data_IF_320105011221
#
_entry.id   IF_320105011221
#
_cell.length_a   1.000
_cell.length_b   1.000
_cell.length_c   1.000
_cell.angle_alpha   90.00
_cell.angle_beta   90.00
_cell.angle_gamma   90.00
#
_symmetry.space_group_name_H-M   'P 1'
#
loop_
_entity.id
_entity.type
_entity.pdbx_description
1 polymer ?
#
# COMPACT_ATOMS: atom_id res chain seq x y z
N UNK A 1 2.59 18.41 -1.83
CA UNK A 1 1.48 17.15 -2.48
C UNK A 1 1.58 15.78 -1.60
N UNK A 2 1.13 15.05 -1.81
CA UNK A 2 1.40 13.45 -0.91
C UNK A 2 1.44 12.49 -1.99
N UNK A 3 2.66 12.01 -1.76
CA UNK A 3 2.98 10.73 -2.29
C UNK A 3 3.07 9.59 -1.38
N UNK A 4 2.68 7.99 -1.72
CA UNK A 4 2.42 7.23 -0.96
C UNK A 4 3.37 6.26 -2.02
N UNK A 5 4.15 5.75 -0.62
CA UNK A 5 5.03 4.31 -1.44
C UNK A 5 4.00 2.96 -1.13
N UNK A 6 3.94 2.08 -1.95
CA UNK A 6 3.20 0.73 -1.36
C UNK A 6 4.40 -0.46 -1.28
N UNK A 7 4.40 -1.49 -0.69
CA UNK A 7 4.74 -2.42 -0.06
C UNK A 7 6.57 -2.65 -1.62
N UNK A 8 6.17 -3.06 -2.41
CA UNK A 8 6.71 -3.07 -3.50
C UNK A 8 7.65 -2.08 -3.95
N UNK A 9 7.38 -0.59 -3.37
CA UNK A 9 8.33 0.32 -3.46
C UNK A 9 9.20 0.06 -2.19
N UNK A 10 9.07 -0.83 -1.29
CA UNK A 10 9.94 -0.21 0.02
C UNK A 10 11.05 -1.82 -0.71
N UNK A 11 10.02 -3.19 -0.81
CA UNK A 11 10.98 -4.09 -1.59
C UNK A 11 12.05 -3.61 -2.43
N UNK A 12 11.59 -2.78 -3.67
CA UNK A 12 12.66 -2.10 -4.15
C UNK A 12 13.58 -1.63 -4.17
N UNK A 13 13.28 -0.84 -2.79
CA UNK A 13 14.70 -0.21 -2.18
C UNK A 13 15.50 -1.10 -1.36
N UNK A 14 15.06 -2.55 -0.59
CA UNK A 14 15.66 -3.44 -0.06
C UNK A 14 16.58 -4.25 -0.53
N UNK A 15 15.89 -4.46 -2.22
CA UNK A 15 17.08 -5.28 -2.92
C UNK A 15 17.79 -4.81 -4.24
N UNK A 16 17.59 -3.62 -3.89
CA UNK A 16 18.48 -3.03 -5.05
C UNK A 16 17.97 -3.05 -6.29
N UNK A 17 16.61 -3.00 -6.99
CA UNK A 17 15.78 -2.91 -7.90
C UNK A 17 15.94 -2.08 -8.85
N UNK A 18 15.23 -2.03 -10.02
CA UNK A 18 15.38 -1.01 -11.09
C UNK A 18 14.47 0.03 -10.53
N UNK A 19 13.53 -0.04 -9.87
CA UNK A 19 12.61 0.80 -9.32
C UNK A 19 13.73 2.03 -8.55
N UNK A 20 14.57 1.61 -7.94
CA UNK A 20 15.09 2.03 -6.26
C UNK A 20 15.59 3.37 -6.81
N UNK A 21 16.61 3.47 -7.91
CA UNK A 21 17.20 4.96 -8.44
C UNK A 21 16.05 5.95 -8.16
N UNK A 22 14.42 5.12 -8.19
CA UNK A 22 13.59 6.51 -8.37
C UNK A 22 12.92 6.97 -7.74
N UNK A 23 12.58 5.57 -6.72
CA UNK A 23 12.44 5.67 -5.26
C UNK A 23 13.56 6.79 -4.37
N UNK A 24 14.66 6.30 -4.43
CA UNK A 24 15.70 7.19 -3.42
C UNK A 24 15.44 8.54 -4.27
N UNK A 25 15.20 8.72 -5.29
CA UNK A 25 14.74 10.23 -5.75
C UNK A 25 13.67 10.90 -5.29
N UNK A 26 12.55 10.27 -4.82
CA UNK A 26 11.53 10.32 -4.10
C UNK A 26 11.76 10.75 -2.81
N UNK A 27 12.80 10.29 -2.03
CA UNK A 27 12.68 10.15 -0.78
C UNK A 27 13.77 12.06 -0.64
N UNK A 28 15.03 12.13 -1.86
CA UNK A 28 15.14 13.36 -1.91
C UNK A 28 14.42 14.38 -2.21
N UNK A 29 13.21 14.37 -3.10
CA UNK A 29 12.40 15.56 -3.29
C UNK A 29 11.59 15.57 -1.58
N UNK A 30 11.54 14.72 -1.01
CA UNK A 30 10.98 14.51 0.38
C UNK A 30 11.96 15.43 1.32
N UNK A 31 12.78 15.27 1.27
CA UNK A 31 13.87 15.88 2.65
C UNK A 31 13.71 17.08 2.08
N UNK A 32 14.09 17.44 0.54
CA UNK A 32 14.08 19.16 -0.08
C UNK A 32 12.72 19.24 0.32
N UNK A 33 11.55 19.27 0.57
CA UNK A 33 10.22 19.51 1.52
C UNK A 33 9.47 19.64 -0.08
N UNK A 34 9.84 19.41 -1.21
CA UNK A 34 8.70 19.50 -2.42
C UNK A 34 7.95 18.30 -2.67
N UNK A 35 8.19 17.04 -1.61
CA UNK A 35 6.69 16.89 -1.58
C UNK A 35 6.58 15.61 -0.16
N UNK A 36 5.41 15.22 0.47
CA UNK A 36 5.18 14.58 1.59
C UNK A 36 4.97 12.72 1.47
N UNK A 37 6.37 12.64 1.28
CA UNK A 37 5.98 11.23 1.06
C UNK A 37 5.98 10.56 1.98
N UNK A 38 4.95 9.31 1.93
CA UNK A 38 4.54 8.65 2.74
C UNK A 38 4.63 7.11 2.74
N UNK A 39 4.38 6.05 3.52
CA UNK A 39 4.64 4.64 3.51
C UNK A 39 3.32 4.20 4.17
N UNK A 40 2.41 3.07 3.97
CA UNK A 40 1.40 2.40 4.38
C UNK A 40 1.75 1.37 5.81
N UNK A 41 0.94 1.41 6.72
CA UNK A 41 1.42 0.76 7.94
C UNK A 41 1.32 -0.82 7.62
N UNK A 42 0.51 -1.06 6.56
CA UNK A 42 -0.26 -2.21 6.03
C UNK A 42 1.28 -3.28 5.69
N UNK A 43 2.53 -2.89 4.93
CA UNK A 43 3.09 -3.04 4.72
C UNK A 43 4.32 -4.07 5.53
N UNK A 44 3.84 -3.76 6.61
CA UNK A 44 4.30 -4.75 7.56
C UNK A 44 3.94 -5.73 8.30
N UNK A 45 2.91 -6.04 7.16
CA UNK A 45 2.13 -7.30 7.33
C UNK A 45 2.19 -8.38 5.79
N UNK A 46 3.23 -7.94 5.31
CA UNK A 46 3.71 -8.53 3.82
C UNK A 46 4.57 -9.30 4.45
N UNK A 47 4.99 -10.87 3.37
CA UNK A 47 5.86 -11.40 4.31
C UNK A 47 7.46 -11.15 3.30
N UNK A 48 8.52 -10.87 4.36
CA UNK A 48 10.04 -10.96 4.41
C UNK A 48 10.13 -12.24 3.26
N UNK A 49 11.51 -12.20 2.60
CA UNK A 49 12.36 -13.26 2.00
C UNK A 49 12.55 -14.15 3.06
N UNK A 50 11.90 -15.19 2.44
CA UNK A 50 11.82 -16.34 3.51
C UNK A 50 10.95 -16.48 4.43
N UNK A 51 9.92 -16.04 4.16
CA UNK A 51 8.40 -16.84 4.71
C UNK A 51 7.66 -16.26 6.15
N UNK A 52 8.62 -15.64 6.88
CA UNK A 52 8.40 -15.23 8.19
C UNK A 52 7.86 -13.26 8.47
N UNK A 53 6.78 -13.17 8.79
CA UNK A 53 6.10 -11.92 9.01
C UNK A 53 7.06 -11.34 9.77
N UNK A 54 6.70 -9.96 10.25
CA UNK A 54 7.16 -8.81 11.28
C UNK A 54 6.36 -9.65 12.34
N UNK A 55 7.41 -9.85 13.19
CA UNK A 55 6.74 -9.89 14.50
C UNK A 55 5.82 -8.77 15.47
N UNK A 56 6.77 -7.54 15.42
CA UNK A 56 5.70 -6.01 16.10
C UNK A 56 6.15 -5.63 14.92
N UNK A 57 5.50 -3.83 14.93
CA UNK A 57 5.70 -2.48 14.47
C UNK A 57 6.87 -1.88 14.15
N UNK A 58 7.77 -2.25 15.62
CA UNK A 58 9.18 -1.44 15.67
C UNK A 58 9.95 -2.29 14.46
N UNK A 59 10.23 -3.88 14.13
CA UNK A 59 10.98 -3.89 12.85
C UNK A 59 10.57 -3.53 11.51
N UNK A 60 9.10 -2.85 11.44
CA UNK A 60 9.05 -2.28 10.39
C UNK A 60 9.51 -0.91 10.34
N UNK A 61 9.49 0.14 11.61
CA UNK A 61 10.06 0.84 11.32
C UNK A 61 11.45 1.34 11.35
N UNK A 62 12.22 0.12 11.96
CA UNK A 62 13.54 0.16 11.42
C UNK A 62 13.85 -0.20 10.30
N UNK A 63 13.27 -1.88 9.73
CA UNK A 63 13.42 -2.04 8.13
C UNK A 63 13.29 -0.46 7.27
N UNK A 64 11.59 0.24 7.19
CA UNK A 64 12.07 1.53 6.60
C UNK A 64 13.25 2.32 6.98
N UNK A 65 13.29 2.69 8.04
CA UNK A 65 14.35 3.44 8.64
C UNK A 65 15.83 2.94 7.90
N UNK A 66 16.06 2.11 7.59
CA UNK A 66 17.56 1.06 6.91
C UNK A 66 17.45 1.56 5.70
N UNK A 67 16.35 2.06 4.65
CA UNK A 67 15.79 1.91 3.47
C UNK A 67 16.07 3.56 3.48
N UNK A 68 16.48 4.43 4.51
CA UNK A 68 16.05 6.04 4.27
C UNK A 68 14.70 7.16 4.52
N UNK A 69 13.35 5.81 5.03
CA UNK A 69 12.33 6.23 4.81
C UNK A 69 11.54 6.11 6.38
N UNK A 70 12.73 6.77 7.41
CA UNK A 70 12.68 6.21 8.94
C UNK A 70 11.95 7.92 9.47
N UNK A 71 11.78 8.72 8.20
CA UNK A 71 11.38 10.05 8.67
C UNK A 71 9.87 10.23 8.22
N UNK A 72 9.53 9.72 7.45
CA UNK A 72 8.07 9.50 6.31
C UNK A 72 7.25 9.14 7.36
N UNK A 73 6.12 10.14 6.41
CA UNK A 73 4.90 9.79 7.74
C UNK A 73 4.30 8.27 7.13
N UNK A 74 3.87 7.90 8.05
CA UNK A 74 2.82 6.16 8.17
C UNK A 74 1.67 6.38 8.53
N UNK A 75 1.37 5.55 7.04
CA UNK A 75 -0.63 6.25 6.89
C UNK A 75 -1.20 4.36 7.64
N UNK A 76 -2.17 4.49 8.91
CA UNK A 76 -2.74 4.10 9.27
C UNK A 76 -3.82 3.20 8.91
N UNK A 77 -3.98 1.76 8.24
CA UNK A 77 -5.33 1.01 7.51
C UNK A 77 -6.49 0.74 8.68
N UNK A 78 -7.76 0.36 8.20
CA UNK A 78 -8.79 0.02 8.88
C UNK A 78 -8.20 -1.45 9.49
N UNK A 79 -8.44 -1.12 10.61
CA UNK A 79 -8.10 -2.72 11.78
C UNK A 79 -8.96 -3.82 11.54
N UNK A 80 -7.91 -5.00 10.91
CA UNK A 80 -8.22 -6.53 10.55
C UNK A 80 -7.19 -7.40 11.44
N UNK A 81 -8.14 -8.07 12.23
CA UNK A 81 -7.38 -9.43 12.68
C UNK A 81 -6.16 -9.72 12.58
N UNK A 82 -5.40 -10.78 12.93
CA UNK A 82 -4.17 -11.18 12.40
C UNK A 82 -3.84 -10.78 11.23
N UNK A 83 -4.15 -9.62 10.80
CA UNK A 83 -3.72 -8.89 9.36
C UNK A 83 -2.85 -7.17 10.10
N UNK A 84 -3.55 -6.67 10.77
CA UNK A 84 -3.21 -5.50 11.63
C UNK A 84 -2.43 -5.37 12.66
N UNK A 85 -1.21 -4.52 12.95
CA UNK A 85 -0.86 -4.62 14.14
C UNK A 85 -1.83 -3.28 15.37
N UNK A 86 -2.72 -3.44 16.43
CA UNK A 86 -3.84 -2.63 17.31
C UNK A 86 -2.97 -1.21 17.18
N UNK A 87 -1.89 -1.32 17.45
CA UNK A 87 -1.40 0.23 17.83
C UNK A 87 -1.07 1.21 16.74
N UNK A 88 -1.60 0.71 15.55
CA UNK A 88 -1.23 0.88 13.92
C UNK A 88 -2.21 0.60 13.25
N UNK A 89 -3.36 1.02 14.03
CA UNK A 89 -4.19 0.73 13.09
C UNK A 89 -5.57 1.64 13.41
N UNK A 90 -6.83 2.00 12.70
CA UNK A 90 -7.95 3.01 12.91
C UNK A 90 -9.06 1.67 12.84
N UNK A 91 -9.94 1.95 13.76
CA UNK A 91 -11.53 1.50 13.90
C UNK A 91 -11.72 1.84 12.97
N UNK A 92 -12.60 0.59 12.45
CA UNK A 92 -13.70 0.86 11.16
C UNK A 92 -15.00 1.52 11.29
N UNK A 93 -15.32 2.83 10.82
CA UNK A 93 -16.38 3.04 10.46
C UNK A 93 -17.32 2.30 9.08
N UNK A 94 -18.61 2.47 9.25
CA UNK A 94 -19.25 2.28 7.63
C UNK A 94 -19.06 2.72 6.82
N UNK A 95 -18.41 4.16 6.26
CA UNK A 95 -18.30 4.92 5.46
C UNK A 95 -16.47 4.39 5.16
N UNK A 96 -15.70 4.39 5.99
CA UNK A 96 -14.65 3.63 6.01
C UNK A 96 -14.67 1.92 5.22
N UNK A 97 -15.23 1.25 5.98
CA UNK A 97 -15.94 -0.08 5.04
C UNK A 97 -16.25 0.10 3.73
N UNK A 98 -17.27 1.35 3.30
CA UNK A 98 -17.68 1.15 1.98
C UNK A 98 -16.47 1.47 0.81
N UNK A 99 -15.75 2.47 1.60
CA UNK A 99 -14.43 2.80 0.51
C UNK A 99 -13.77 1.27 0.60
N UNK A 100 -13.56 0.67 1.29
CA UNK A 100 -12.15 -0.60 1.31
C UNK A 100 -13.16 -1.59 0.22
N UNK A 101 -14.19 -1.74 0.41
CA UNK A 101 -15.74 -2.31 -0.26
C UNK A 101 -15.61 -2.06 -1.73
N UNK A 102 -15.22 -1.12 -2.28
CA UNK A 102 -15.47 -0.46 -3.51
C UNK A 102 -13.86 -0.90 -3.89
N UNK A 103 -12.72 -0.57 -3.02
CA UNK A 103 -11.67 -0.79 -3.64
C UNK A 103 -11.00 -2.07 -3.81
N UNK A 104 -11.85 -3.36 -3.30
CA UNK A 104 -11.70 -4.59 -3.04
C UNK A 104 -12.49 -4.70 -4.72
N UNK A 105 -13.84 -4.45 -4.79
CA UNK A 105 -14.40 -5.06 -5.96
C UNK A 105 -13.86 -4.19 -7.13
N UNK A 106 -12.90 -3.80 -7.43
CA UNK A 106 -12.22 -2.97 -8.35
C UNK A 106 -10.87 -4.18 -8.79
N UNK A 107 -10.01 -4.01 -8.02
CA UNK A 107 -8.63 -4.93 -7.66
C UNK A 107 -8.68 -5.83 -7.68
N UNK A 108 -10.02 -6.51 -7.00
CA UNK A 108 -10.07 -8.31 -6.80
C UNK A 108 -11.39 -9.10 -6.80
N UNK A 109 -12.49 -8.57 -7.78
CA UNK A 109 -13.63 -8.91 -8.00
C UNK A 109 -13.98 -10.03 -7.65
N UNK A 110 -13.09 -11.57 -8.02
CA UNK A 110 -13.47 -12.76 -7.67
C UNK A 110 -12.69 -13.19 -6.48
N UNK A 111 -12.59 -12.27 -5.77
CA UNK A 111 -11.70 -12.79 -4.28
C UNK A 111 -12.82 -12.22 -3.16
N UNK A 112 -13.37 -13.37 -2.46
CA UNK A 112 -14.23 -13.08 -1.09
C UNK A 112 -13.60 -11.72 -0.51
N UNK A 113 -14.65 -11.09 -0.25
CA UNK A 113 -14.38 -9.45 0.28
C UNK A 113 -14.10 -10.01 2.05
N UNK A 114 -14.63 -10.89 2.45
CA UNK A 114 -14.08 -11.30 4.01
C UNK A 114 -13.52 -12.75 3.59
N UNK A 115 -12.34 -13.12 4.45
CA UNK A 115 -12.00 -14.36 4.92
C UNK A 115 -12.79 -15.14 5.05
N UNK A 116 -13.83 -15.75 5.60
CA UNK A 116 -14.68 -16.55 5.63
C UNK A 116 -15.38 -16.74 3.77
N UNK A 117 -15.67 -15.45 3.57
CA UNK A 117 -16.45 -15.87 1.96
C UNK A 117 -15.10 -16.33 1.50
N UNK A 118 -13.80 -16.05 1.16
CA UNK A 118 -12.88 -16.67 0.70
C UNK A 118 -12.58 -18.34 0.94
N UNK A 119 -12.83 -18.71 2.29
CA UNK A 119 -12.76 -19.50 2.95
C UNK A 119 -13.77 -20.84 2.01
N UNK A 120 -15.03 -19.96 2.25
CA UNK A 120 -16.06 -20.95 1.52
C UNK A 120 -15.94 -21.24 0.00
N UNK A 121 -15.53 -20.78 -0.82
CA UNK A 121 -15.54 -20.74 -2.19
C UNK A 121 -14.22 -21.56 -2.07
N UNK A 122 -13.28 -21.97 -1.51
CA UNK A 122 -11.94 -22.27 -1.67
C UNK A 122 -11.86 -23.72 -0.72
N UNK A 123 -13.48 -24.21 -0.25
CA UNK A 123 -13.26 -25.33 0.79
C UNK A 123 -12.41 -25.63 1.88
N UNK A 124 -12.13 -24.18 2.19
CA UNK A 124 -10.95 -24.02 3.47
C UNK A 124 -11.69 -23.68 4.80
N UNK A 125 -10.80 -24.56 6.27
CA UNK A 125 -11.65 -24.15 7.46
C UNK A 125 -11.11 -22.57 7.87
N UNK A 126 -12.11 -21.54 7.99
CA UNK A 126 -11.85 -20.15 8.26
C UNK A 126 -11.38 -20.27 9.69
N UNK A 127 -11.05 -21.13 10.65
CA UNK A 127 -10.60 -21.10 12.16
C UNK A 127 -9.18 -22.33 11.58
N UNK A 128 -8.89 -22.45 10.98
CA UNK A 128 -7.06 -23.29 10.91
C UNK A 128 -6.50 -22.14 11.43
N UNK A 129 -6.34 -21.03 11.85
CA UNK A 129 -5.56 -20.34 12.58
C UNK A 129 -4.50 -19.80 11.62
N UNK A 130 -4.28 -20.03 10.57
CA UNK A 130 -3.57 -19.19 9.47
C UNK A 130 -4.18 -18.79 8.26
N UNK A 131 -4.54 -17.34 8.12
CA UNK A 131 -5.04 -16.10 6.93
C UNK A 131 -4.12 -17.32 5.85
N UNK A 132 -4.65 -18.07 4.76
CA UNK A 132 -4.14 -18.35 3.15
C UNK A 132 -3.76 -16.68 2.58
N UNK A 133 -2.66 -17.06 2.15
CA UNK A 133 -1.58 -15.91 1.48
C UNK A 133 -2.88 -15.59 0.15
N UNK A 134 -3.24 -16.57 -0.45
CA UNK A 134 -4.17 -15.91 -1.68
C UNK A 134 -5.50 -15.09 -1.22
N UNK A 135 -5.83 -15.15 -0.24
CA UNK A 135 -6.27 -13.41 0.35
C UNK A 135 -5.70 -12.43 1.25
N UNK A 136 -5.02 -13.30 1.94
CA UNK A 136 -4.06 -11.71 2.40
C UNK A 136 -3.27 -10.81 1.44
N UNK A 137 -2.56 -11.34 0.76
CA UNK A 137 -2.17 -10.12 -0.16
C UNK A 137 -2.89 -9.25 -1.20
N UNK A 138 -3.81 -9.74 -1.62
CA UNK A 138 -4.93 -8.79 -1.89
C UNK A 138 -5.78 -7.82 -1.09
N UNK A 139 -5.64 -8.37 0.04
CA UNK A 139 -6.23 -7.50 1.24
C UNK A 139 -5.43 -6.55 1.35
N UNK A 140 -3.87 -6.59 1.62
CA UNK A 140 -2.94 -6.29 1.66
C UNK A 140 -2.77 -4.86 0.73
N UNK A 141 -2.97 -4.96 -0.81
CA UNK A 141 -3.42 -4.19 -1.60
C UNK A 141 -4.27 -3.32 -1.76
N UNK A 142 -5.48 -4.19 -1.33
CA UNK A 142 -6.37 -3.03 -0.99
C UNK A 142 -6.73 -2.03 0.08
N UNK A 143 -5.61 -2.95 1.35
CA UNK A 143 -5.44 -1.46 2.31
C UNK A 143 -4.74 -0.59 2.51
N UNK A 144 -3.65 -1.15 1.40
CA UNK A 144 -2.55 0.37 1.03
C UNK A 144 -2.85 1.44 0.10
N UNK A 145 -3.88 0.52 -0.79
CA UNK A 145 -4.71 1.92 -1.55
C UNK A 145 -5.68 2.36 -0.51
N UNK A 146 -6.44 2.11 -0.17
CA UNK A 146 -7.21 2.38 0.85
C UNK A 146 -6.92 3.37 2.00
N UNK A 147 -5.45 3.57 2.59
CA UNK A 147 -5.10 3.92 3.04
C UNK A 147 -4.79 5.62 2.47
N UNK A 148 -3.99 5.63 1.61
CA UNK A 148 -3.23 6.54 0.10
C UNK A 148 -4.84 7.11 0.54
N UNK A 149 -6.14 6.69 -0.25
CA UNK A 149 -7.23 7.52 -0.16
C UNK A 149 -7.77 8.29 0.95
N UNK A 150 -8.10 7.22 1.72
CA UNK A 150 -8.53 7.77 2.89
C UNK A 150 -7.71 9.14 3.75
N UNK A 151 -6.35 8.99 3.46
CA UNK A 151 -5.59 9.94 4.56
C UNK A 151 -5.10 11.05 3.31
N UNK A 152 -5.96 11.25 2.19
CA UNK A 152 -6.15 12.74 1.34
C UNK A 152 -5.38 11.99 0.04
N UNK A 153 -4.72 11.16 -0.52
CA UNK A 153 -4.37 10.86 -1.65
C UNK A 153 -3.52 11.58 -2.04
N UNK A 154 -3.20 11.71 -3.67
CA UNK A 154 -1.89 12.54 -4.34
C UNK A 154 -1.40 11.50 -5.63
N UNK A 155 -0.43 11.30 -4.95
CA UNK A 155 0.43 9.91 -6.40
C UNK A 155 0.34 9.11 -5.51
N UNK A 156 -0.18 7.61 -5.72
CA UNK A 156 -0.20 6.13 -5.37
C UNK A 156 1.12 5.82 -6.29
N UNK A 157 2.17 5.44 -5.68
CA UNK A 157 3.25 4.77 -5.98
C UNK A 157 3.11 3.53 -5.95
N UNK A 158 3.23 2.53 -7.10
CA UNK A 158 3.36 0.75 -6.69
C UNK A 158 3.93 0.21 -8.58
N UNK A 159 4.86 -0.53 -8.54
CA UNK A 159 5.11 -1.12 -9.52
C UNK A 159 4.18 -2.43 -9.66
N UNK A 160 3.02 -2.84 -8.99
CA UNK A 160 2.00 -4.04 -9.37
C UNK A 160 1.25 -3.86 -10.53
N UNK A 161 1.52 -4.18 -11.51
CA UNK A 161 1.17 -4.20 -12.76
C UNK A 161 -0.36 -4.50 -13.07
N UNK A 162 -1.47 -5.25 -11.41
CA UNK A 162 -2.88 -5.22 -11.20
C UNK A 162 -2.96 -3.82 -11.44
N UNK A 163 -2.38 -2.58 -10.90
CA UNK A 163 -3.51 -1.41 -10.41
C UNK A 163 -3.21 -0.31 -11.60
N UNK A 164 -2.23 -1.01 -12.27
CA UNK A 164 -2.00 -0.32 -13.96
C UNK A 164 -3.32 -0.92 -15.08
N UNK A 165 -3.30 -1.70 -15.11
CA UNK A 165 -4.94 -2.19 -15.88
C UNK A 165 -5.27 -1.27 -16.24
N UNK A 166 -5.24 -0.74 -17.45
CA UNK A 166 -6.79 0.91 -18.11
C UNK A 166 -7.82 1.02 -17.13
N UNK A 167 -8.77 -0.46 -17.20
CA UNK A 167 -10.20 -0.47 -16.53
C UNK A 167 -9.83 -0.06 -15.15
N UNK A 168 -8.73 -0.75 -14.71
CA UNK A 168 -8.83 -0.77 -12.83
C UNK A 168 -8.33 0.99 -12.61
N UNK A 169 -7.34 0.99 -13.11
CA UNK A 169 -6.45 2.13 -12.72
C UNK A 169 -7.33 3.45 -12.82
N UNK A 170 -8.19 3.56 -14.44
CA UNK A 170 -9.72 4.56 -14.09
C UNK A 170 -10.07 4.55 -12.80
N UNK A 171 -11.34 3.59 -12.76
CA UNK A 171 -11.88 3.36 -11.38
C UNK A 171 -11.24 3.47 -10.16
N UNK A 172 -10.12 3.30 -10.16
CA UNK A 172 -9.86 3.78 -8.75
C UNK A 172 -9.26 5.33 -8.64
N UNK A 173 -8.79 5.92 -10.07
CA UNK A 173 -8.98 7.28 -10.07
C UNK A 173 -10.06 8.24 -9.34
N UNK A 174 -11.42 7.48 -10.21
CA UNK A 174 -12.91 8.09 -9.88
C UNK A 174 -12.79 7.62 -8.34
N UNK A 175 -12.73 7.13 -7.83
CA UNK A 175 -12.77 6.37 -6.30
C UNK A 175 -11.33 7.54 -5.44
N UNK A 176 -10.42 8.10 -6.04
CA UNK A 176 -10.53 9.43 -5.58
C UNK A 176 -8.66 8.92 -5.32
N UNK A 177 -8.53 7.53 -5.98
CA UNK A 177 -6.65 7.32 -5.90
C UNK A 177 -5.85 8.75 -6.56
N UNK A 178 -6.14 9.39 -6.79
CA UNK A 178 -5.29 10.80 -7.52
C UNK A 178 -4.23 10.02 -8.91
N UNK A 179 -3.24 10.18 -8.60
CA UNK A 179 -2.30 9.76 -9.78
C UNK A 179 -1.55 8.63 -9.23
N UNK A 180 -1.97 7.43 -10.38
CA UNK A 180 -1.37 5.52 -9.75
C UNK A 180 -0.25 5.55 -11.05
N UNK A 181 1.18 5.93 -10.73
CA UNK A 181 2.07 6.05 -11.30
C UNK A 181 2.94 4.99 -11.05
N UNK A 182 3.97 4.60 -11.54
CA UNK A 182 5.52 3.66 -11.46
C UNK A 182 6.38 4.59 -11.16
N UNK A 183 7.07 3.88 -10.10
CA UNK A 183 8.46 4.90 -9.94
C UNK A 183 9.09 6.15 -10.69
N UNK A 184 9.73 5.60 -11.96
CA UNK A 184 9.81 6.56 -12.57
C UNK A 184 9.21 7.52 -13.24
N UNK A 185 7.68 6.92 -13.68
CA UNK A 185 6.71 8.05 -14.12
C UNK A 185 6.50 9.36 -12.76
N UNK A 186 6.43 8.72 -11.87
CA UNK A 186 6.14 10.05 -10.88
C UNK A 186 7.23 10.93 -10.58
N UNK A 187 8.24 10.24 -10.94
CA UNK A 187 9.87 11.37 -10.37
C UNK A 187 9.69 11.97 -11.86
N UNK A 188 9.14 11.71 -12.92
CA UNK A 188 8.95 12.49 -14.73
C UNK A 188 7.96 13.41 -14.27
N UNK A 189 6.72 13.27 -13.20
CA UNK A 189 5.66 14.11 -13.49
C UNK A 189 5.78 15.47 -12.66
N UNK A 190 6.65 14.30 -11.03
CA UNK A 190 6.83 15.77 -10.45
C UNK A 190 8.40 17.00 -10.99
N UNK A 191 9.25 16.27 -11.61
CA UNK A 191 10.40 17.15 -11.73
C UNK A 191 9.61 18.08 -13.35
N UNK A 192 8.90 17.67 -14.30
CA UNK A 192 8.09 18.71 -14.95
C UNK A 192 7.13 19.56 -14.36
N UNK A 193 6.44 19.18 -13.33
CA UNK A 193 5.50 20.00 -12.38
C UNK A 193 5.90 21.39 -11.72
N UNK A 194 7.25 21.17 -11.32
CA UNK A 194 8.18 22.59 -10.85
C UNK A 194 8.27 23.89 -11.36
N UNK A 195 8.19 24.05 -12.82
CA UNK A 195 8.16 24.96 -13.58
C UNK A 195 7.09 26.17 -13.83
N UNK A 196 5.98 25.82 -13.16
CA UNK A 196 5.21 26.52 -13.28
C UNK A 196 4.99 27.27 -11.67
N UNK A 197 6.23 28.75 -11.87
CA UNK A 197 5.93 29.34 -10.79
C UNK A 197 5.06 30.39 -10.53
#
# INVERSE_FOLDING_TARGET
MNVTLDTNSIIDLEEERDAAPYVKTLISMHEDQRINLRVVAISASERKPGGKYAPNFAEFEKKIGAVGLGHVEVLAPIAYSDITYFDWCLAGSDQMVALEREVHRILFPEIGFTYDEFCSEYGLDSNSGEIDKRWRNPKCDVLALWSHIHHGGGIFVTTDNNMHKETKKTALIALGAGDILRPKHAVARLTKGGNTA
#
